data_IF_739712616993
#
_entry.id   IF_739712616993
#
_cell.length_a   1.000
_cell.length_b   1.000
_cell.length_c   1.000
_cell.angle_alpha   90.00
_cell.angle_beta   90.00
_cell.angle_gamma   90.00
#
_symmetry.space_group_name_H-M   'P 1'
#
loop_
_entity.id
_entity.type
_entity.pdbx_description
1 polymer ?
#
# COMPACT_ATOMS: atom_id res chain seq x y z
N UNK A 1 -11.03 -2.15 28.91
CA UNK A 1 -10.36 -1.54 27.30
C UNK A 1 -10.26 -2.53 27.10
N UNK A 2 -10.94 -3.19 25.74
CA UNK A 2 -10.75 -4.58 25.31
C UNK A 2 -9.65 -4.31 24.18
N UNK A 3 -8.82 -5.21 24.83
CA UNK A 3 -7.46 -5.80 24.52
C UNK A 3 -7.00 -5.76 22.95
N UNK A 4 -6.88 -4.97 22.20
CA UNK A 4 -6.23 -5.45 21.03
C UNK A 4 -5.91 -6.11 20.24
N UNK A 5 -6.90 -7.01 19.40
CA UNK A 5 -5.78 -8.58 19.12
C UNK A 5 -5.18 -8.31 17.74
N UNK A 6 -5.23 -6.99 16.62
CA UNK A 6 -3.90 -7.00 15.78
C UNK A 6 -3.46 -5.49 15.94
N UNK A 7 -2.73 -5.08 15.69
CA UNK A 7 -2.14 -3.61 15.37
C UNK A 7 -2.82 -3.10 14.01
N UNK A 8 -3.03 -3.89 12.60
CA UNK A 8 -3.42 -3.01 11.34
C UNK A 8 -4.44 -4.71 11.08
N UNK A 9 -5.67 -3.80 10.65
CA UNK A 9 -6.52 -4.78 9.76
C UNK A 9 -6.84 -4.37 8.73
N UNK A 10 -6.29 -5.06 7.47
CA UNK A 10 -6.10 -4.40 6.17
C UNK A 10 -7.52 -5.11 5.52
N UNK A 11 -8.35 -4.28 4.97
CA UNK A 11 -9.32 -4.34 4.22
C UNK A 11 -9.62 -4.00 2.90
N UNK A 12 -9.37 -4.48 1.99
CA UNK A 12 -9.06 -4.16 0.76
C UNK A 12 -8.63 -5.46 -0.54
N UNK A 13 -7.95 -5.34 -1.24
CA UNK A 13 -7.54 -5.92 -2.34
C UNK A 13 -5.81 -7.03 -2.18
N UNK A 14 -6.18 -8.33 -3.19
CA UNK A 14 -5.33 -8.96 -2.89
C UNK A 14 -5.35 -9.51 -4.58
N UNK A 15 -3.62 -10.08 -5.28
CA UNK A 15 -4.08 -10.22 -6.51
C UNK A 15 -2.38 -11.52 -6.33
N UNK A 16 -2.43 -12.06 -7.41
CA UNK A 16 -1.10 -12.83 -7.94
C UNK A 16 -0.84 -12.29 -9.12
N UNK A 17 0.56 -12.52 -9.16
CA UNK A 17 1.16 -11.49 -10.59
C UNK A 17 2.08 -12.66 -11.11
N UNK A 18 2.26 -12.82 -11.67
CA UNK A 18 2.97 -13.06 -12.75
C UNK A 18 3.84 -12.16 -13.64
N UNK A 19 5.25 -12.48 -13.30
CA UNK A 19 6.46 -11.43 -13.87
C UNK A 19 6.94 -12.35 -14.90
N UNK A 20 7.06 -11.70 -15.87
CA UNK A 20 8.48 -12.17 -17.25
C UNK A 20 9.28 -11.05 -17.52
N UNK A 21 10.26 -11.26 -17.18
CA UNK A 21 11.70 -10.46 -17.29
C UNK A 21 12.10 -10.95 -18.91
N UNK A 22 11.76 -10.32 -19.34
CA UNK A 22 12.27 -10.22 -21.14
C UNK A 22 13.37 -8.98 -21.45
N UNK A 23 14.14 -9.74 -22.24
CA UNK A 23 15.20 -9.25 -22.66
C UNK A 23 14.61 -7.65 -23.73
N UNK A 24 15.99 -6.69 -23.58
CA UNK A 24 15.51 -5.88 -24.39
C UNK A 24 14.24 -4.61 -24.21
N UNK A 25 13.62 -4.17 -24.76
CA UNK A 25 12.11 -3.16 -24.56
C UNK A 25 11.37 -4.06 -24.66
N UNK A 26 9.76 -3.31 -24.31
CA UNK A 26 8.61 -3.95 -24.32
C UNK A 26 8.60 -5.29 -25.93
N UNK A 27 8.16 -6.09 -25.99
CA UNK A 27 8.41 -7.15 -26.79
C UNK A 27 7.38 -6.10 -28.18
N UNK A 28 7.69 -6.15 -29.78
CA UNK A 28 6.85 -5.33 -30.18
C UNK A 28 5.78 -6.94 -31.04
N UNK A 29 4.48 -6.15 -31.61
CA UNK A 29 3.56 -6.98 -32.38
C UNK A 29 4.09 -7.91 -32.82
N UNK A 30 3.26 -9.15 -33.00
CA UNK A 30 3.76 -10.27 -33.70
C UNK A 30 5.10 -11.21 -33.77
N UNK A 31 5.59 -10.90 -32.17
CA UNK A 31 6.79 -11.53 -31.99
C UNK A 31 7.14 -12.81 -30.96
N UNK A 32 7.70 -13.55 -31.25
CA UNK A 32 7.81 -14.70 -30.08
C UNK A 32 9.37 -14.16 -29.45
N UNK A 33 8.88 -13.64 -28.14
CA UNK A 33 10.37 -13.61 -26.71
C UNK A 33 10.43 -14.46 -26.29
N UNK A 34 11.54 -14.97 -26.05
CA UNK A 34 12.11 -15.98 -24.73
C UNK A 34 11.99 -14.86 -23.70
N UNK A 35 11.24 -15.34 -22.59
CA UNK A 35 11.83 -14.70 -21.59
C UNK A 35 12.80 -15.01 -20.50
N UNK A 36 14.06 -13.90 -20.10
CA UNK A 36 14.83 -14.09 -19.45
C UNK A 36 14.95 -14.98 -18.11
N UNK A 37 13.66 -15.21 -17.35
CA UNK A 37 13.04 -15.41 -15.95
C UNK A 37 11.55 -15.78 -16.17
N UNK A 38 11.15 -15.95 -15.08
CA UNK A 38 9.65 -16.09 -14.63
C UNK A 38 9.58 -16.40 -13.51
N UNK A 39 8.75 -15.00 -12.72
CA UNK A 39 8.47 -15.57 -11.31
C UNK A 39 6.82 -15.15 -11.01
N UNK A 40 6.39 -15.92 -9.99
CA UNK A 40 4.82 -16.01 -9.15
C UNK A 40 5.26 -15.47 -8.37
N UNK A 41 4.55 -14.17 -7.49
CA UNK A 41 4.73 -13.41 -6.61
C UNK A 41 2.96 -13.06 -6.47
N UNK A 42 3.23 -12.95 -4.53
CA UNK A 42 1.02 -12.49 -4.44
C UNK A 42 1.78 -10.67 -4.11
N UNK A 43 0.47 -10.04 -4.74
CA UNK A 43 0.42 -8.41 -4.99
C UNK A 43 -1.31 -8.07 -4.55
N UNK A 44 -1.36 -7.00 -4.65
CA UNK A 44 -2.57 -6.62 -4.48
C UNK A 44 -1.93 -4.98 -3.54
N UNK A 45 -2.93 -4.10 -3.53
CA UNK A 45 -2.50 -2.85 -2.71
C UNK A 45 -2.76 -2.96 -0.61
N UNK A 46 -3.60 -4.01 -0.79
CA UNK A 46 -3.65 -3.91 1.27
C UNK A 46 -2.96 -5.00 1.03
N UNK A 47 -2.77 -6.33 0.25
CA UNK A 47 -1.84 -7.59 0.35
C UNK A 47 -0.31 -7.31 0.67
N UNK A 48 0.21 -6.55 0.11
CA UNK A 48 1.32 -5.81 -0.23
C UNK A 48 1.82 -5.03 0.89
N UNK A 49 0.58 -3.69 1.44
CA UNK A 49 1.19 -3.34 2.46
C UNK A 49 1.42 -3.82 3.55
N UNK A 50 0.41 -5.20 4.01
CA UNK A 50 -0.10 -5.92 5.44
C UNK A 50 1.36 -6.63 5.56
N UNK A 51 2.26 -7.31 4.47
CA UNK A 51 3.44 -7.89 4.37
C UNK A 51 4.23 -7.21 4.81
N UNK A 52 4.44 -5.58 4.48
CA UNK A 52 5.31 -4.80 4.31
C UNK A 52 5.33 -4.65 6.24
N UNK A 53 3.71 -4.34 6.50
CA UNK A 53 3.61 -3.94 7.87
C UNK A 53 4.20 -5.13 9.23
N UNK A 54 3.78 -6.33 8.39
CA UNK A 54 4.32 -7.46 9.37
C UNK A 54 5.56 -7.73 9.34
N UNK A 55 6.61 -7.72 7.87
CA UNK A 55 7.76 -7.80 8.32
C UNK A 55 8.66 -6.66 9.19
N UNK A 56 8.06 -5.46 9.25
CA UNK A 56 8.44 -4.65 10.15
C UNK A 56 7.78 -4.32 11.61
N UNK A 57 7.53 -5.62 12.07
CA UNK A 57 6.86 -6.59 12.98
C UNK A 57 5.70 -6.08 13.69
N UNK A 58 4.60 -5.28 12.98
CA UNK A 58 2.90 -5.31 13.03
C UNK A 58 2.49 -6.57 13.07
N UNK A 59 1.10 -6.67 14.23
CA UNK A 59 0.75 -7.84 14.12
C UNK A 59 -0.71 -7.08 13.02
N UNK A 60 -0.68 -7.70 12.53
CA UNK A 60 -1.63 -7.82 10.85
C UNK A 60 -2.77 -8.60 10.75
N UNK A 61 -3.72 -8.55 10.39
CA UNK A 61 -4.48 -9.39 9.63
C UNK A 61 -5.36 -8.63 8.84
N UNK A 62 -5.70 -9.46 8.01
CA UNK A 62 -6.53 -9.53 6.49
C UNK A 62 -7.97 -9.78 6.84
N UNK A 63 -8.87 -8.85 6.44
CA UNK A 63 -10.36 -9.12 6.10
C UNK A 63 -11.56 -8.73 4.87
N UNK A 64 -10.43 -8.71 3.83
CA UNK A 64 -10.88 -8.58 2.52
C UNK A 64 -11.75 -9.91 1.92
N UNK A 65 -12.28 -9.59 1.38
CA UNK A 65 -12.47 -11.36 0.37
C UNK A 65 -11.50 -11.81 -0.23
N UNK A 66 -11.29 -12.88 -0.13
CA UNK A 66 -11.19 -13.94 -0.66
C UNK A 66 -11.92 -15.46 -1.45
N UNK A 67 -11.21 -15.55 -2.73
CA UNK A 67 -12.20 -16.60 -3.12
C UNK A 67 -11.96 -18.36 -2.28
N UNK A 68 -12.27 -19.19 -3.27
CA UNK A 68 -12.06 -20.82 -3.48
C UNK A 68 -10.83 -21.26 -4.66
N UNK A 69 -10.57 -20.18 -5.56
CA UNK A 69 -9.59 -20.69 -6.48
C UNK A 69 -8.52 -20.71 -5.89
N UNK A 70 -7.74 -21.86 -7.21
CA UNK A 70 -6.48 -21.93 -6.44
C UNK A 70 -5.37 -20.28 -6.79
N UNK A 71 -5.69 -19.34 -7.09
CA UNK A 71 -4.77 -18.04 -6.76
C UNK A 71 -5.62 -17.16 -5.50
N UNK A 72 -6.47 -17.63 -5.12
CA UNK A 72 -6.62 -17.06 -3.61
C UNK A 72 -6.11 -18.24 -2.54
N UNK A 73 -5.59 -19.56 -3.00
CA UNK A 73 -5.13 -20.50 -2.27
C UNK A 73 -3.70 -19.71 -1.81
N UNK A 74 -2.79 -19.30 -3.20
CA UNK A 74 -1.42 -19.04 -3.47
C UNK A 74 -1.57 -17.88 -2.17
N UNK A 75 -2.48 -16.70 -1.79
CA UNK A 75 -2.43 -15.80 -1.50
C UNK A 75 -2.41 -16.20 -0.34
N UNK A 76 -3.49 -16.80 0.29
CA UNK A 76 -3.35 -17.61 1.76
C UNK A 76 -1.89 -18.32 2.41
N UNK A 77 -2.00 -19.28 1.10
CA UNK A 77 -0.29 -19.45 2.17
C UNK A 77 0.79 -18.80 2.14
N UNK A 78 0.75 -17.73 1.20
CA UNK A 78 1.75 -16.71 1.71
C UNK A 78 1.43 -15.54 2.61
N UNK A 79 -0.12 -14.92 2.68
CA UNK A 79 -0.34 -14.34 4.56
C UNK A 79 -0.28 -15.63 5.32
N UNK A 80 0.43 -16.49 5.54
CA UNK A 80 0.58 -17.48 6.89
C UNK A 80 1.59 -17.61 6.59
N UNK A 81 2.41 -17.39 5.63
CA UNK A 81 4.24 -17.81 5.84
C UNK A 81 4.19 -16.17 6.08
N UNK A 82 3.83 -15.05 5.61
CA UNK A 82 4.13 -13.52 6.27
C UNK A 82 3.83 -13.36 7.85
N UNK A 83 2.73 -14.38 8.25
CA UNK A 83 2.31 -13.88 9.73
C UNK A 83 1.34 -13.46 9.30
N UNK A 84 0.42 -12.89 8.92
CA UNK A 84 -0.53 -12.15 8.39
C UNK A 84 -1.93 -13.34 8.91
N UNK A 85 -2.59 -12.21 9.94
CA UNK A 85 -3.80 -13.18 10.77
C UNK A 85 -5.09 -13.39 9.18
N UNK A 86 -5.66 -14.52 8.85
CA UNK A 86 -6.63 -14.76 8.16
C UNK A 86 -7.95 -15.33 8.38
N UNK A 87 -8.40 -15.55 9.29
CA UNK A 87 -9.15 -15.67 10.36
C UNK A 87 -10.41 -15.51 10.15
N UNK A 88 -10.44 -13.78 9.65
CA UNK A 88 -11.75 -13.06 9.57
C UNK A 88 -12.47 -12.46 7.66
N UNK A 89 -10.81 -12.86 7.30
CA UNK A 89 -11.21 -13.04 5.85
C UNK A 89 -12.31 -13.52 5.24
N UNK A 90 -13.73 -12.97 4.92
CA UNK A 90 -14.94 -13.27 4.07
C UNK A 90 -14.53 -14.13 2.92
N UNK A 91 -14.75 -15.48 2.69
CA UNK A 91 -14.91 -16.68 1.70
C UNK A 91 -16.36 -16.77 0.66
N UNK A 92 -15.79 -16.40 -0.52
CA UNK A 92 -16.85 -16.11 -1.58
C UNK A 92 -16.38 -16.74 -2.94
N UNK A 93 -17.59 -17.43 -3.44
CA UNK A 93 -16.72 -17.77 -4.81
C UNK A 93 -17.10 -17.08 -5.98
N UNK A 94 -17.91 -16.05 -5.94
CA UNK A 94 -17.57 -14.90 -6.73
C UNK A 94 -16.85 -13.91 -6.38
N UNK A 95 -15.77 -14.31 -5.70
CA UNK A 95 -14.59 -13.47 -5.57
C UNK A 95 -13.18 -13.78 -5.67
N UNK A 96 -12.48 -14.61 -7.20
CA UNK A 96 -11.56 -14.70 -7.42
C UNK A 96 -10.67 -14.12 -6.68
N UNK A 97 -9.31 -14.66 -6.78
CA UNK A 97 -8.32 -13.40 -6.23
C UNK A 97 -8.07 -12.55 -7.88
N UNK A 98 -7.61 -11.32 -7.61
CA UNK A 98 -7.38 -10.95 -9.12
C UNK A 98 -5.51 -11.42 -10.14
N UNK A 99 -6.06 -11.57 -10.98
CA UNK A 99 -4.45 -12.26 -11.72
C UNK A 99 -3.89 -10.85 -12.82
N UNK A 100 -2.81 -10.92 -12.43
CA UNK A 100 -1.59 -9.93 -13.48
C UNK A 100 -0.61 -10.85 -14.27
N UNK A 101 -0.27 -10.40 -15.41
CA UNK A 101 0.87 -10.71 -15.81
C UNK A 101 1.59 -9.30 -16.11
N UNK A 102 2.89 -9.25 -14.96
CA UNK A 102 3.47 -7.89 -15.61
C UNK A 102 5.01 -8.44 -16.78
N UNK A 103 5.07 -7.70 -17.44
CA UNK A 103 6.07 -7.30 -18.46
C UNK A 103 7.49 -6.75 -18.19
N UNK A 104 8.63 -6.59 -17.73
CA UNK A 104 9.42 -6.40 -16.82
C UNK A 104 10.80 -6.52 -18.13
N UNK A 105 10.88 -5.31 -18.81
CA UNK A 105 11.92 -4.70 -20.05
C UNK A 105 12.88 -4.90 -19.07
N UNK A 106 14.07 -5.21 -19.33
CA UNK A 106 15.39 -5.48 -18.80
C UNK A 106 16.23 -4.37 -18.96
N UNK A 107 16.03 -3.69 -20.21
CA UNK A 107 17.19 -2.62 -20.93
C UNK A 107 16.24 -1.16 -20.29
N UNK A 108 15.19 -1.16 -20.65
CA UNK A 108 14.44 0.27 -20.15
C UNK A 108 13.80 0.19 -18.42
N UNK A 109 13.97 -0.89 -18.19
CA UNK A 109 13.76 -1.16 -16.51
C UNK A 109 12.02 -0.63 -16.35
N UNK A 110 11.54 -0.76 -17.42
CA UNK A 110 10.00 -0.39 -17.55
C UNK A 110 9.36 -1.88 -17.79
N UNK A 111 7.72 -1.58 -16.70
CA UNK A 111 6.91 -2.61 -16.99
C UNK A 111 5.66 -2.06 -17.50
N UNK A 112 5.24 -3.36 -17.87
CA UNK A 112 3.89 -3.47 -18.43
C UNK A 112 3.23 -4.55 -17.79
N UNK A 113 1.44 -3.81 -17.11
CA UNK A 113 0.82 -4.38 -16.63
C UNK A 113 -0.12 -4.87 -17.19
N UNK A 114 -0.87 -6.19 -17.31
CA UNK A 114 -1.97 -6.54 -17.59
C UNK A 114 -2.81 -7.86 -16.26
N UNK A 115 -4.43 -6.99 -16.03
CA UNK A 115 -4.68 -8.14 -15.28
C UNK A 115 -6.26 -7.80 -15.29
N UNK A 116 -6.90 -8.96 -14.74
CA UNK A 116 -7.79 -9.38 -14.43
C UNK A 116 -8.47 -9.49 -13.33
N UNK A 117 -9.85 -8.98 -13.57
CA UNK A 117 -10.60 -9.37 -12.16
C UNK A 117 -12.08 -9.73 -12.73
N UNK A 118 -12.41 -10.42 -11.99
CA UNK A 118 -13.46 -11.63 -12.26
C UNK A 118 -14.37 -11.96 -11.09
N UNK A 119 -14.83 -10.78 -10.59
CA UNK A 119 -15.65 -10.64 -9.61
C UNK A 119 -15.90 -9.94 -8.83
N UNK A 120 -16.00 -10.35 -7.27
CA UNK A 120 -16.37 -9.42 -5.94
C UNK A 120 -14.13 -9.15 -5.81
N UNK A 121 -13.97 -7.99 -5.27
CA UNK A 121 -13.03 -7.98 -4.92
C UNK A 121 -12.71 -6.89 -3.33
N UNK A 122 -11.61 -6.68 -2.86
CA UNK A 122 -11.92 -5.98 -1.71
C UNK A 122 -12.52 -6.51 -0.82
N UNK A 123 -13.18 -4.81 -0.09
CA UNK A 123 -13.84 -5.06 0.67
C UNK A 123 -15.53 -5.86 0.77
N UNK A 124 -16.00 -6.65 1.60
CA UNK A 124 -17.33 -6.91 1.61
C UNK A 124 -18.31 -6.04 2.54
N UNK A 125 -19.39 -6.31 1.79
CA UNK A 125 -20.27 -5.07 2.53
C UNK A 125 -21.31 -5.27 3.20
N UNK A 126 -21.07 -6.20 4.04
CA UNK A 126 -21.62 -6.76 5.44
C UNK A 126 -20.31 -7.16 6.20
N UNK A 127 -19.34 -7.97 5.88
CA UNK A 127 -18.37 -8.71 6.46
C UNK A 127 -16.80 -7.56 6.76
N UNK A 128 -15.84 -7.98 7.85
CA UNK A 128 -16.26 -8.52 8.65
C UNK A 128 -17.20 -8.19 9.73
N UNK A 129 -17.43 -8.99 10.84
CA UNK A 129 -18.14 -7.95 11.72
C UNK A 129 -17.54 -6.95 12.46
N UNK A 130 -18.38 -5.88 12.88
CA UNK A 130 -17.60 -4.87 13.69
C UNK A 130 -17.18 -5.37 15.09
N UNK A 131 -17.25 -6.32 15.65
CA UNK A 131 -16.34 -6.45 16.39
C UNK A 131 -14.70 -6.18 16.00
N UNK A 132 -14.41 -7.20 14.61
CA UNK A 132 -13.44 -7.67 14.50
C UNK A 132 -12.65 -6.13 13.93
N UNK A 133 -13.51 -5.25 13.30
CA UNK A 133 -12.87 -4.02 13.27
C UNK A 133 -12.41 -3.35 14.19
N UNK A 134 -13.46 -2.91 15.23
CA UNK A 134 -13.03 -2.85 16.95
C UNK A 134 -12.08 -3.13 17.49
N UNK A 135 -11.59 -4.69 17.21
CA UNK A 135 -10.21 -4.88 17.81
C UNK A 135 -8.94 -4.55 17.28
N UNK A 136 -8.53 -3.49 15.99
CA UNK A 136 -7.73 -3.43 15.43
C UNK A 136 -7.18 -2.42 15.94
N UNK A 137 -5.94 -1.52 15.68
CA UNK A 137 -5.54 -0.23 16.21
C UNK A 137 -5.28 0.56 15.66
N UNK A 138 -5.21 0.04 14.23
CA UNK A 138 -4.88 0.47 12.35
C UNK A 138 -6.28 0.02 11.77
N UNK A 139 -7.15 0.70 11.02
CA UNK A 139 -7.91 -0.06 9.62
C UNK A 139 -7.22 0.53 8.90
N UNK A 140 -6.24 -0.46 7.83
CA UNK A 140 -5.81 0.06 6.67
C UNK A 140 -7.01 -0.50 4.90
N UNK A 141 -7.39 0.52 4.28
CA UNK A 141 -8.35 0.13 3.34
C UNK A 141 -7.56 0.62 2.37
N UNK A 142 -8.07 0.28 0.82
CA UNK A 142 -7.71 0.72 -0.64
C UNK A 142 -9.38 0.93 -1.20
N UNK A 143 -9.34 0.98 -2.28
CA UNK A 143 -10.62 1.68 -3.07
C UNK A 143 -11.63 0.67 -3.66
N UNK A 144 -11.12 -0.49 -3.26
CA UNK A 144 -11.21 -1.88 -4.27
C UNK A 144 -12.91 -2.52 -3.11
N UNK A 145 -13.78 -2.68 -3.35
CA UNK A 145 -15.09 -2.83 -2.40
C UNK A 145 -15.79 -1.85 -1.80
N UNK A 146 -16.13 -0.67 -2.51
CA UNK A 146 -16.46 0.53 -1.55
C UNK A 146 -17.90 0.96 -0.78
N UNK A 147 -18.59 0.14 -0.80
CA UNK A 147 -19.66 0.40 0.63
C UNK A 147 -18.73 -0.37 1.76
N UNK A 148 -18.08 -1.75 1.20
CA UNK A 148 -17.58 -2.35 2.27
C UNK A 148 -16.71 -1.48 3.33
N UNK A 149 -15.82 -0.83 2.62
CA UNK A 149 -14.78 0.56 2.74
C UNK A 149 -15.73 1.12 3.30
N UNK A 150 -16.58 2.01 3.01
CA UNK A 150 -17.16 2.73 3.55
C UNK A 150 -17.46 2.48 5.08
N UNK A 151 -18.35 1.29 5.45
CA UNK A 151 -18.92 0.62 6.56
C UNK A 151 -18.05 0.55 7.22
N UNK A 152 -16.68 -0.17 6.85
CA UNK A 152 -15.53 -0.61 7.85
C UNK A 152 -15.29 1.09 8.26
N UNK A 153 -14.38 1.83 7.42
CA UNK A 153 -13.96 3.33 7.81
C UNK A 153 -15.53 4.14 8.49
N UNK A 154 -16.59 4.26 8.73
CA UNK A 154 -17.31 4.57 9.54
C UNK A 154 -17.52 3.83 11.05
N UNK A 155 -17.28 2.48 10.79
CA UNK A 155 -17.22 1.76 12.76
C UNK A 155 -15.90 2.45 12.80
N UNK A 156 -14.43 2.39 12.21
CA UNK A 156 -13.62 2.69 12.60
C UNK A 156 -13.34 3.58 13.44
N UNK A 157 -14.01 5.24 12.79
CA UNK A 157 -14.03 6.18 13.14
C UNK A 157 -14.77 6.70 14.60
N UNK A 158 -15.97 5.37 14.47
CA UNK A 158 -16.54 5.64 15.45
C UNK A 158 -16.41 5.32 17.25
N UNK A 159 -15.37 4.36 16.10
CA UNK A 159 -14.61 3.64 17.78
C UNK A 159 -13.13 4.59 17.86
N UNK A 160 -12.79 5.20 17.47
CA UNK A 160 -11.54 6.20 17.33
C UNK A 160 -9.99 5.61 16.69
N UNK A 161 -10.72 4.66 15.78
CA UNK A 161 -9.73 3.79 15.00
C UNK A 161 -8.98 4.86 14.05
N UNK A 162 -7.92 5.11 13.70
CA UNK A 162 -7.10 5.58 12.74
C UNK A 162 -7.61 4.83 11.53
N UNK A 163 -7.51 5.74 10.34
CA UNK A 163 -7.82 5.15 9.43
C UNK A 163 -6.88 5.55 8.05
N UNK A 164 -5.90 4.61 7.62
CA UNK A 164 -4.94 4.75 6.50
C UNK A 164 -5.88 3.68 5.52
N UNK A 165 -5.26 4.89 4.27
CA UNK A 165 -5.90 3.92 2.67
C UNK A 165 -4.80 4.50 1.76
N UNK A 166 -4.43 3.49 0.84
CA UNK A 166 -4.09 3.53 -0.32
C UNK A 166 -4.81 3.80 -1.62
N UNK A 167 -5.29 4.86 -2.29
CA UNK A 167 -6.11 5.24 -3.36
C UNK A 167 -5.04 5.19 -4.37
N UNK A 168 -5.50 4.73 -5.76
CA UNK A 168 -5.21 4.92 -7.09
C UNK A 168 -6.31 5.14 -7.77
N UNK A 169 -7.19 5.01 -7.56
CA UNK A 169 -8.81 5.48 -8.51
C UNK A 169 -9.89 6.38 -7.92
N UNK A 170 -10.29 7.41 -8.18
CA UNK A 170 -11.72 7.40 -7.86
C UNK A 170 -12.79 7.70 -8.40
N UNK A 171 -13.08 7.00 -9.60
CA UNK A 171 -13.98 7.09 -10.61
C UNK A 171 -15.39 6.55 -10.10
N UNK A 172 -15.25 5.98 -8.64
CA UNK A 172 -16.80 5.98 -7.90
C UNK A 172 -17.28 6.64 -7.74
N UNK A 173 -18.65 6.81 -7.57
CA UNK A 173 -19.58 8.72 -6.97
C UNK A 173 -18.99 8.37 -5.28
N UNK A 174 -19.07 7.45 -4.43
CA UNK A 174 -18.79 7.64 -3.25
C UNK A 174 -17.39 7.78 -2.84
N UNK A 175 -16.28 7.80 -3.73
CA UNK A 175 -15.15 8.13 -3.53
C UNK A 175 -14.64 9.33 -2.42
N UNK A 176 -15.63 10.07 -2.69
CA UNK A 176 -15.45 11.52 -1.82
C UNK A 176 -15.71 11.69 -0.36
N UNK A 177 -16.84 10.61 -0.01
CA UNK A 177 -17.18 10.76 1.19
C UNK A 177 -15.92 8.90 1.88
N UNK A 178 -15.93 8.72 1.34
CA UNK A 178 -14.09 7.67 1.28
C UNK A 178 -13.62 8.28 1.89
N UNK A 179 -13.17 8.85 1.06
CA UNK A 179 -11.33 10.32 1.12
C UNK A 179 -11.74 10.83 2.33
N UNK A 180 -12.83 11.54 2.67
CA UNK A 180 -13.33 12.34 4.31
C UNK A 180 -13.09 11.43 5.43
N UNK A 181 -12.80 10.22 5.63
CA UNK A 181 -13.25 8.97 6.67
C UNK A 181 -11.69 8.71 7.03
N UNK A 182 -11.10 9.29 5.91
CA UNK A 182 -9.56 8.63 6.34
C UNK A 182 -8.73 9.28 6.58
N UNK A 183 -8.02 9.35 7.68
CA UNK A 183 -7.51 10.33 8.89
C UNK A 183 -6.03 9.97 8.20
N UNK A 184 -5.45 9.28 7.65
CA UNK A 184 -3.89 9.24 7.20
C UNK A 184 -4.09 9.29 5.72
N UNK A 185 -3.82 10.31 4.65
CA UNK A 185 -4.19 10.04 3.26
C UNK A 185 -3.27 10.15 2.72
N UNK A 186 -2.07 9.14 2.50
CA UNK A 186 -1.40 8.70 1.62
C UNK A 186 -1.76 8.30 -0.04
N UNK A 187 -0.92 9.22 -0.67
CA UNK A 187 -1.26 9.08 -2.61
C UNK A 187 -0.09 9.19 -3.30
N UNK A 188 -0.19 8.68 -4.32
CA UNK A 188 0.52 8.71 -5.02
C UNK A 188 0.34 10.50 -5.83
N UNK A 189 1.61 10.98 -6.43
CA UNK A 189 1.25 12.57 -6.79
C UNK A 189 0.54 12.63 -7.89
N UNK A 190 0.31 11.48 -9.03
CA UNK A 190 -0.38 11.48 -10.28
C UNK A 190 -1.94 11.53 -9.89
N UNK A 191 -1.94 10.24 -9.07
CA UNK A 191 -3.67 10.23 -8.25
C UNK A 191 -3.74 11.36 -7.84
N UNK A 192 -2.76 12.62 -6.90
CA UNK A 192 -3.72 13.46 -6.09
C UNK A 192 -3.79 14.73 -7.10
N UNK A 193 -2.96 14.65 -8.06
CA UNK A 193 -3.09 15.55 -9.21
C UNK A 193 -4.28 15.69 -9.63
N UNK A 194 -4.82 14.38 -9.94
CA UNK A 194 -5.83 14.10 -11.07
C UNK A 194 -7.35 14.33 -9.66
N UNK A 195 -7.07 13.87 -8.36
CA UNK A 195 -8.07 14.47 -7.83
C UNK A 195 -8.48 16.02 -7.44
N UNK A 196 -7.42 16.56 -7.43
CA UNK A 196 -7.03 18.31 -6.70
C UNK A 196 -7.13 19.14 -7.67
N UNK A 197 -6.66 18.57 -9.09
CA UNK A 197 -5.98 19.71 -10.21
C UNK A 197 -4.79 20.37 -10.15
N UNK A 198 -4.22 20.10 -8.59
CA UNK A 198 -3.05 20.88 -8.63
C UNK A 198 -1.76 19.76 -9.26
N UNK A 199 -0.75 20.96 -9.19
CA UNK A 199 0.72 20.60 -9.73
C UNK A 199 1.27 20.17 -9.16
N UNK A 200 1.77 20.77 -7.99
CA UNK A 200 2.96 21.14 -7.25
C UNK A 200 2.50 20.10 -6.04
N UNK A 201 3.61 19.80 -5.70
CA UNK A 201 3.12 17.91 -4.55
C UNK A 201 2.98 19.35 -3.04
N UNK A 202 3.70 20.56 -2.63
CA UNK A 202 3.46 21.23 -1.93
C UNK A 202 2.10 21.49 -1.89
N UNK A 203 1.00 21.94 -2.73
CA UNK A 203 -0.25 22.61 -3.45
C UNK A 203 -0.98 21.41 -3.24
N UNK A 204 -0.25 20.50 -3.89
CA UNK A 204 -1.27 18.99 -3.85
C UNK A 204 -1.72 18.47 -2.57
N UNK A 205 -0.47 18.78 -1.18
CA UNK A 205 -0.93 18.06 -0.18
C UNK A 205 -1.77 18.85 0.39
N UNK A 206 -1.80 20.24 0.31
CA UNK A 206 -2.88 21.00 1.11
C UNK A 206 -4.42 21.13 0.83
N UNK A 207 -3.95 21.00 -1.06
CA UNK A 207 -5.51 20.67 -1.56
C UNK A 207 -5.89 18.98 -1.18
N UNK A 208 -5.60 18.34 -0.69
CA UNK A 208 -5.79 17.21 -0.20
C UNK A 208 -6.61 17.15 0.94
N UNK A 209 -5.85 18.07 1.79
CA UNK A 209 -6.36 18.55 3.55
C UNK A 209 -7.71 18.48 3.29
N UNK A 210 -8.38 18.02 4.52
CA UNK A 210 -9.43 17.95 5.30
C UNK A 210 -9.56 18.17 6.72
N UNK A 211 -10.45 18.87 7.56
CA UNK A 211 -10.58 19.08 8.44
C UNK A 211 -10.20 17.95 9.84
N UNK A 212 -10.58 16.89 8.97
CA UNK A 212 -10.43 15.73 10.08
C UNK A 212 -9.55 14.74 10.00
N UNK A 213 -8.26 14.98 8.73
CA UNK A 213 -6.97 14.69 8.59
C UNK A 213 -6.02 14.84 10.21
N UNK A 214 -5.30 13.49 9.98
CA UNK A 214 -3.97 13.43 11.01
C UNK A 214 -3.03 13.59 10.00
N UNK A 215 -2.84 13.44 8.72
CA UNK A 215 -1.89 13.90 7.87
C UNK A 215 -2.38 13.85 6.72
N UNK A 216 -1.44 13.81 5.96
CA UNK A 216 -1.49 13.87 4.48
C UNK A 216 -0.10 13.59 3.86
N UNK A 217 0.19 12.53 3.03
CA UNK A 217 1.27 12.09 2.36
C UNK A 217 1.01 12.24 0.80
N UNK A 218 2.06 13.14 0.14
CA UNK A 218 2.39 12.72 -1.34
C UNK A 218 3.61 12.12 -1.73
N UNK A 219 3.42 10.81 -2.04
CA UNK A 219 5.18 10.21 -2.66
C UNK A 219 5.20 10.57 -4.19
N UNK A 220 5.91 10.41 -4.51
CA UNK A 220 6.60 11.32 -5.95
C UNK A 220 8.06 10.75 -6.35
N UNK A 221 7.76 9.34 -6.27
CA UNK A 221 8.86 8.01 -5.95
C UNK A 221 10.18 8.67 -6.20
N UNK A 222 11.37 9.11 -7.04
CA UNK A 222 12.63 9.34 -7.05
C UNK A 222 12.38 10.53 -6.28
N UNK A 223 11.80 11.36 -6.34
CA UNK A 223 12.12 12.80 -5.36
C UNK A 223 11.43 12.62 -3.79
N UNK A 224 10.87 11.43 -3.70
CA UNK A 224 10.56 11.37 -2.61
C UNK A 224 9.15 11.60 -2.04
N UNK A 225 8.69 12.37 -0.65
CA UNK A 225 7.40 12.13 -0.54
C UNK A 225 7.39 13.63 0.44
N UNK A 226 6.18 14.86 0.33
CA UNK A 226 5.90 16.01 0.60
C UNK A 226 4.70 15.45 1.91
N UNK A 227 4.39 16.29 2.77
CA UNK A 227 3.76 15.26 4.36
C UNK A 227 3.06 16.69 5.01
N UNK A 228 1.95 16.81 5.42
CA UNK A 228 2.09 17.46 5.98
C UNK A 228 1.30 17.18 7.18
N UNK A 229 1.60 17.88 8.74
CA UNK A 229 -0.01 17.09 9.86
C UNK A 229 -0.50 17.92 10.15
N UNK A 230 -1.04 18.19 11.52
CA UNK A 230 -2.09 19.03 11.67
C UNK A 230 -1.67 20.49 12.22
N UNK A 231 0.20 20.69 12.20
CA UNK A 231 0.38 22.13 12.08
C UNK A 231 0.32 23.01 10.84
N UNK A 232 -0.30 21.94 9.81
CA UNK A 232 -0.14 22.47 8.36
C UNK A 232 1.31 22.90 8.26
N UNK A 233 1.93 22.49 8.20
CA UNK A 233 3.52 22.11 7.58
C UNK A 233 4.00 21.62 6.72
N UNK A 234 3.90 22.17 5.57
CA UNK A 234 4.70 21.30 4.39
C UNK A 234 5.98 20.46 5.14
N UNK A 235 6.39 19.89 4.85
CA UNK A 235 7.70 18.95 4.87
C UNK A 235 8.27 17.96 3.51
N UNK A 236 9.05 17.99 3.27
CA UNK A 236 9.44 17.34 2.42
C UNK A 236 10.83 15.91 2.80
N UNK A 237 10.63 14.74 2.63
CA UNK A 237 11.23 13.85 2.80
C UNK A 237 11.65 13.38 1.55
N UNK A 238 13.00 13.65 0.72
CA UNK A 238 14.07 12.80 0.10
C UNK A 238 13.99 11.49 -0.40
N UNK A 239 13.49 11.09 -1.14
CA UNK A 239 14.17 9.58 -1.42
C UNK A 239 15.82 9.48 -1.34
N UNK A 240 15.88 7.91 -0.85
CA UNK A 240 17.41 7.80 -0.27
C UNK A 240 17.69 7.10 -1.88
N UNK A 241 19.26 7.49 -1.94
CA UNK A 241 19.66 6.95 -3.04
C UNK A 241 20.07 5.39 -3.17
N UNK A 242 19.54 4.62 -4.11
CA UNK A 242 19.54 3.31 -4.15
C UNK A 242 19.55 3.08 -5.36
N UNK A 243 20.13 1.63 -5.84
CA UNK A 243 20.55 0.94 -7.41
C UNK A 243 18.65 0.45 -7.73
N UNK A 244 17.86 1.05 -8.02
CA UNK A 244 16.75 0.78 -8.48
C UNK A 244 16.94 -0.68 -9.41
N UNK A 245 16.04 -1.47 -9.51
CA UNK A 245 15.79 -2.63 -10.21
C UNK A 245 14.40 -2.54 -10.47
N UNK A 246 13.65 -2.50 -9.63
CA UNK A 246 11.53 -2.76 -9.91
C UNK A 246 11.44 -2.10 -8.76
N UNK A 247 10.41 -1.02 -9.36
CA UNK A 247 9.37 -0.34 -8.81
C UNK A 247 8.30 -0.88 -7.98
N UNK A 248 7.77 -2.09 -8.69
CA UNK A 248 6.51 -2.61 -8.31
C UNK A 248 6.47 -3.07 -7.02
N UNK A 249 5.50 -2.37 -6.28
CA UNK A 249 4.97 -2.44 -4.66
C UNK A 249 5.27 -1.38 -3.97
N UNK A 250 5.70 -0.53 -4.61
CA UNK A 250 6.89 -0.13 -3.79
C UNK A 250 5.64 1.15 -2.83
N UNK A 251 4.80 1.83 -3.54
CA UNK A 251 3.80 2.59 -2.88
C UNK A 251 2.93 1.62 -1.90
N UNK A 252 2.93 0.34 -2.34
CA UNK A 252 2.31 -0.48 -1.26
C UNK A 252 2.98 -0.46 0.08
N UNK A 253 4.47 -0.78 -0.22
CA UNK A 253 5.36 -1.27 0.64
C UNK A 253 5.65 0.33 1.32
N UNK A 254 5.26 1.39 0.98
CA UNK A 254 5.51 2.59 1.64
C UNK A 254 4.62 3.00 2.69
N UNK A 255 3.24 2.59 2.02
CA UNK A 255 1.47 1.98 3.07
C UNK A 255 1.92 1.40 4.21
N UNK A 256 2.36 0.59 4.04
CA UNK A 256 2.55 -0.47 4.88
C UNK A 256 3.37 -0.70 5.89
N UNK A 257 4.83 0.48 5.42
CA UNK A 257 5.71 0.45 6.33
C UNK A 257 5.36 2.39 7.14
N UNK A 258 4.55 2.93 6.50
CA UNK A 258 4.36 4.14 7.00
C UNK A 258 2.88 3.34 8.24
N UNK A 259 1.91 2.76 8.00
CA UNK A 259 1.35 2.20 9.24
C UNK A 259 1.52 1.38 10.32
N UNK A 260 2.85 0.68 9.69
CA UNK A 260 4.08 -0.13 11.19
C UNK A 260 4.50 1.24 12.06
N UNK A 261 5.08 2.66 11.44
CA UNK A 261 5.60 3.52 12.22
C UNK A 261 4.19 3.79 12.87
N UNK A 262 3.12 4.27 12.38
CA UNK A 262 2.05 4.91 13.14
C UNK A 262 1.48 3.94 14.55
N UNK A 263 1.68 2.54 14.58
CA UNK A 263 1.14 1.79 15.54
C UNK A 263 2.30 1.43 16.16
N UNK A 264 3.29 2.05 16.02
CA UNK A 264 4.28 1.91 17.14
C UNK A 264 4.66 3.16 17.52
N UNK A 265 3.35 4.27 17.04
CA UNK A 265 3.49 5.73 17.58
C UNK A 265 4.69 6.31 17.22
N UNK A 266 5.43 6.16 16.20
CA UNK A 266 6.36 7.27 15.70
C UNK A 266 5.67 8.40 15.18
N UNK A 267 6.53 9.47 15.43
CA UNK A 267 5.72 11.05 14.93
C UNK A 267 5.95 10.79 13.67
N UNK A 268 5.42 11.78 12.53
CA UNK A 268 4.71 11.44 11.19
C UNK A 268 5.97 11.40 10.35
N UNK A 269 6.91 12.69 10.60
CA UNK A 269 8.45 12.49 10.20
C UNK A 269 9.05 11.26 10.08
N UNK A 270 9.23 10.42 11.69
CA UNK A 270 9.70 9.62 11.57
C UNK A 270 8.87 8.28 10.78
N UNK A 271 7.96 8.35 10.76
CA UNK A 271 7.15 7.54 9.85
C UNK A 271 7.02 7.56 8.05
N UNK A 272 6.95 8.83 7.74
CA UNK A 272 7.26 9.07 6.57
C UNK A 272 8.67 8.24 6.39
N UNK A 273 9.87 8.92 7.10
CA UNK A 273 11.16 8.31 6.69
C UNK A 273 11.05 6.84 6.81
N UNK A 274 11.03 5.78 7.77
CA UNK A 274 10.49 4.60 7.98
C UNK A 274 10.17 3.86 6.52
N UNK A 275 8.50 4.89 6.10
CA UNK A 275 8.59 4.40 4.63
C UNK A 275 9.27 4.69 3.32
N UNK A 276 9.80 5.46 3.61
CA UNK A 276 10.48 6.07 2.68
C UNK A 276 11.98 4.95 2.15
N UNK A 277 12.14 4.91 3.66
CA UNK A 277 13.37 3.50 3.42
C UNK A 277 13.12 2.34 2.87
N UNK A 278 11.61 2.02 3.60
CA UNK A 278 11.57 0.61 3.32
C UNK A 278 11.02 0.12 1.91
N UNK A 279 10.53 1.29 0.80
CA UNK A 279 9.62 1.31 0.00
C UNK A 279 11.54 1.33 -0.97
N UNK A 280 12.03 2.35 -0.62
CA UNK A 280 13.38 2.18 -1.05
C UNK A 280 14.37 1.00 -1.39
N UNK A 281 14.48 0.01 -0.22
CA UNK A 281 15.27 -0.91 0.13
C UNK A 281 14.41 -1.99 -1.22
N UNK A 282 12.86 -2.09 -0.95
CA UNK A 282 12.03 -2.66 -1.46
C UNK A 282 12.71 -2.82 -3.35
N UNK A 283 12.85 -1.26 -3.70
CA UNK A 283 13.47 -0.92 -5.31
C UNK A 283 14.28 -1.77 -5.83
N UNK A 284 15.09 -2.46 -4.72
CA UNK A 284 16.38 -2.70 -4.83
C UNK A 284 16.22 -3.92 -5.48
N UNK A 285 15.29 -4.96 -5.21
CA UNK A 285 14.66 -6.14 -5.42
C UNK A 285 13.59 -6.00 -6.85
N UNK A 286 13.84 -7.26 -7.44
CA UNK A 286 12.43 -7.32 -8.44
C UNK A 286 11.37 -8.20 -7.88
N UNK A 287 10.04 -7.64 -8.39
CA UNK A 287 8.65 -7.99 -7.78
C UNK A 287 7.93 -7.43 -6.80
N UNK A 288 6.70 -7.68 -6.43
CA UNK A 288 6.10 -6.91 -5.13
C UNK A 288 6.47 -7.15 -3.89
N UNK A 289 6.06 -8.05 -3.76
CA UNK A 289 6.63 -8.65 -2.38
C UNK A 289 7.81 -9.59 -1.88
N UNK A 290 8.49 -9.97 -2.87
CA UNK A 290 9.65 -10.78 -2.61
C UNK A 290 10.81 -9.52 -2.20
N UNK A 291 10.87 -8.41 -2.62
CA UNK A 291 11.71 -7.51 -2.27
C UNK A 291 11.80 -6.72 -0.93
N UNK A 292 10.62 -6.76 -0.28
CA UNK A 292 10.05 -6.06 0.85
C UNK A 292 10.57 -6.30 2.16
N UNK A 293 11.84 -5.03 2.59
CA UNK A 293 12.58 -5.51 3.51
C UNK A 293 11.88 -6.05 5.04
N UNK A 294 12.86 -6.89 5.74
CA UNK A 294 12.53 -7.03 7.38
C UNK A 294 13.53 -5.45 8.14
N UNK A 295 12.67 -6.06 9.20
CA UNK A 295 12.86 -4.34 10.32
C UNK A 295 14.43 -4.38 10.48
N UNK A 296 15.30 -4.93 11.01
CA UNK A 296 16.66 -5.19 10.86
C UNK A 296 17.41 -4.42 10.01
N UNK A 297 16.87 -5.03 8.42
CA UNK A 297 17.58 -4.03 7.18
C UNK A 297 17.11 -3.19 7.13
N UNK A 298 15.91 -2.25 7.44
CA UNK A 298 15.25 -1.17 7.70
C UNK A 298 16.17 -0.22 8.21
N UNK A 299 16.26 -0.70 9.88
CA UNK A 299 16.87 -0.35 11.16
C UNK A 299 18.31 -0.05 10.45
N UNK A 300 19.37 -0.99 9.99
CA UNK A 300 20.79 -0.64 9.45
C UNK A 300 20.87 0.02 8.30
N UNK A 301 19.45 0.41 7.39
CA UNK A 301 20.08 1.36 6.17
C UNK A 301 19.59 2.64 6.74
N UNK A 302 18.84 2.99 7.71
CA UNK A 302 18.66 4.27 8.14
C UNK A 302 19.42 5.08 9.10
N UNK A 303 20.42 3.51 10.17
CA UNK A 303 21.62 3.95 10.90
C UNK A 303 22.82 4.22 9.91
N UNK A 304 23.04 3.82 8.69
CA UNK A 304 23.73 3.91 7.87
C UNK A 304 23.54 5.34 7.04
N UNK A 305 22.07 6.01 6.95
CA UNK A 305 21.71 6.74 6.46
C UNK A 305 21.28 8.37 7.41
N UNK A 306 22.18 8.74 7.97
CA UNK A 306 22.37 9.44 9.54
C UNK A 306 20.75 10.95 8.39
N UNK A 307 20.06 11.43 9.02
CA UNK A 307 19.25 12.31 8.90
C UNK A 307 20.11 13.29 8.01
N UNK A 308 19.66 13.88 6.84
CA UNK A 308 20.31 15.49 6.39
C UNK A 308 19.03 16.03 6.40
N UNK A 309 18.19 16.81 7.51
CA UNK A 309 16.89 18.08 7.40
C UNK A 309 17.65 18.66 6.41
N UNK A 310 17.38 19.00 5.78
CA UNK A 310 17.37 20.25 4.61
C UNK A 310 16.74 21.09 5.10
N UNK A 311 17.13 22.42 6.16
CA UNK A 311 16.55 23.11 6.23
C UNK A 311 15.35 23.68 5.14
N UNK A 312 14.37 24.36 5.47
CA UNK A 312 13.74 25.10 4.67
C UNK A 312 14.61 26.32 3.43
N UNK A 313 14.55 26.41 2.99
CA UNK A 313 15.45 27.22 2.33
C UNK A 313 14.71 28.51 2.37
N UNK A 314 15.08 29.41 3.27
CA UNK A 314 13.92 31.05 3.65
C UNK A 314 14.16 31.45 2.46
#
# INVERSE_FOLDING_TARGET
MVKSSFDILGIGCVSVDDLLFVPGSYPAADTKTRVLSWDRQCGGLTGTALVAAARLGARCAFAGLLGVDDFSRIVEENFLLEGVDISHAPRAKDAPAPHAVIIVAAETRTRNIFYRIDGRIGADDRLPDESVIRAARILFLDQYGMNGCLRAAKIARAAGIPVVADFEDSDHPQFPELLRLVDHVVLPLDFAQKITGETAPETVAKAVWHQDCQAVVVTCGTAGSWFLGKDGVVRHQPAFKVLAVDSTGCGDVFHGAYAAGLVQGAPLDQCVRLATAAAGLKATQPGGQRGIPTRTQVEEFLASNPETYGSPKT
#
